data_IF_550653877999
#
_entry.id   IF_550653877999
#
_cell.length_a   1.000
_cell.length_b   1.000
_cell.length_c   1.000
_cell.angle_alpha   90.00
_cell.angle_beta   90.00
_cell.angle_gamma   90.00
#
_symmetry.space_group_name_H-M   'P 1'
#
loop_
_entity.id
_entity.type
_entity.pdbx_description
1 polymer ?
#
# COMPACT_ATOMS: atom_id res chain seq x y z
N UNK A 1 45.42 16.71 -30.68
CA UNK A 1 44.98 17.74 -30.77
C UNK A 1 44.52 18.81 -29.77
N UNK A 2 45.66 19.92 -29.70
CA UNK A 2 45.54 20.89 -28.56
C UNK A 2 44.23 20.85 -27.50
N UNK A 3 44.63 20.65 -26.06
CA UNK A 3 43.48 21.05 -25.24
C UNK A 3 43.67 22.60 -24.72
N UNK A 4 42.43 22.78 -25.61
CA UNK A 4 42.35 24.50 -25.04
C UNK A 4 42.16 24.52 -23.79
N UNK A 5 43.45 25.59 -22.99
CA UNK A 5 43.38 25.41 -21.71
C UNK A 5 41.97 26.47 -21.42
N UNK A 6 40.83 26.45 -20.77
CA UNK A 6 39.99 26.50 -20.18
C UNK A 6 40.33 27.55 -19.37
N UNK A 7 39.82 28.69 -19.61
CA UNK A 7 40.10 29.84 -18.53
C UNK A 7 39.88 29.64 -16.86
N UNK A 8 40.36 30.14 -15.55
CA UNK A 8 40.17 30.10 -14.73
C UNK A 8 38.83 30.45 -14.30
N UNK A 9 37.80 30.81 -14.70
CA UNK A 9 36.50 31.29 -14.50
C UNK A 9 35.58 30.27 -15.01
N UNK A 10 35.65 29.68 -16.32
CA UNK A 10 35.24 28.27 -16.16
C UNK A 10 35.35 27.35 -15.46
N UNK A 11 36.34 27.19 -14.62
CA UNK A 11 37.03 26.19 -14.12
C UNK A 11 36.18 26.37 -12.28
N UNK A 12 36.23 27.90 -11.74
CA UNK A 12 35.24 28.09 -10.91
C UNK A 12 33.78 27.51 -11.14
N UNK A 13 33.28 28.11 -12.47
CA UNK A 13 31.62 27.62 -12.92
C UNK A 13 31.05 26.45 -12.66
N UNK A 14 32.23 25.63 -13.93
CA UNK A 14 32.02 24.45 -14.00
C UNK A 14 32.82 23.14 -12.85
N UNK A 15 32.24 22.90 -11.67
CA UNK A 15 32.36 22.35 -10.63
C UNK A 15 32.74 21.08 -11.22
N UNK A 16 33.45 20.33 -10.74
CA UNK A 16 33.80 18.77 -11.73
C UNK A 16 32.61 17.78 -11.33
N UNK A 17 32.11 17.79 -12.36
CA UNK A 17 31.23 16.75 -12.79
C UNK A 17 31.52 15.46 -11.94
N UNK A 18 30.00 15.37 -11.04
CA UNK A 18 30.23 13.53 -10.38
C UNK A 18 30.35 13.05 -11.37
N UNK A 19 31.63 11.85 -11.27
CA UNK A 19 31.06 11.02 -12.48
C UNK A 19 29.73 9.93 -12.38
N UNK A 20 29.22 9.29 -12.94
CA UNK A 20 28.01 8.94 -13.14
C UNK A 20 28.08 7.11 -12.44
N UNK A 21 29.49 6.90 -12.23
CA UNK A 21 29.70 6.05 -11.42
C UNK A 21 29.32 6.72 -9.64
N UNK A 22 29.85 7.57 -9.43
CA UNK A 22 28.87 8.63 -7.95
C UNK A 22 27.54 8.43 -7.90
N UNK A 23 26.70 8.66 -9.30
CA UNK A 23 25.49 8.60 -8.98
C UNK A 23 24.79 7.00 -9.03
N UNK A 24 25.54 6.24 -9.42
CA UNK A 24 25.10 5.13 -9.48
C UNK A 24 24.92 4.42 -8.16
N UNK A 25 26.59 4.76 -7.43
CA UNK A 25 26.54 4.19 -5.99
C UNK A 25 25.46 5.15 -4.99
N UNK A 26 25.05 5.81 -5.50
CA UNK A 26 23.78 6.43 -4.73
C UNK A 26 22.69 6.06 -4.47
N UNK A 27 22.06 4.91 -5.34
CA UNK A 27 21.17 4.08 -4.97
C UNK A 27 21.07 3.47 -3.91
N UNK A 28 19.53 3.06 -3.31
CA UNK A 28 20.10 2.07 -2.51
C UNK A 28 19.99 0.71 -2.44
N UNK A 29 21.24 0.18 -1.49
CA UNK A 29 21.21 -1.64 -1.55
C UNK A 29 20.15 -2.43 -1.61
N UNK A 30 19.40 -2.00 -0.51
CA UNK A 30 18.38 -2.77 0.19
C UNK A 30 16.87 -1.92 0.05
N UNK A 31 15.70 -2.53 -0.17
CA UNK A 31 14.26 -2.39 -0.04
C UNK A 31 14.27 -1.34 1.05
N UNK A 32 14.40 -1.67 2.36
CA UNK A 32 14.56 -0.74 3.62
C UNK A 32 14.93 0.29 3.14
N UNK A 33 16.03 0.76 2.92
CA UNK A 33 16.84 1.98 2.21
C UNK A 33 15.88 2.69 1.41
N UNK A 34 15.93 2.23 -0.18
CA UNK A 34 14.61 2.48 -1.09
C UNK A 34 13.26 3.28 -0.55
N UNK A 35 12.70 2.56 0.58
CA UNK A 35 11.83 3.02 1.33
C UNK A 35 12.20 4.14 1.58
N UNK A 36 12.75 4.32 2.68
CA UNK A 36 13.11 5.99 3.23
C UNK A 36 13.49 6.50 2.59
N UNK A 37 14.47 6.32 1.28
CA UNK A 37 14.60 7.25 0.25
C UNK A 37 13.60 7.88 -0.70
N UNK A 38 12.64 7.25 -1.14
CA UNK A 38 11.40 7.27 -1.42
C UNK A 38 10.42 8.41 -0.53
N UNK A 39 10.35 7.75 1.01
CA UNK A 39 9.49 8.68 1.74
C UNK A 39 9.98 9.86 2.26
N UNK A 40 11.53 10.23 2.26
CA UNK A 40 12.01 11.50 2.43
C UNK A 40 12.31 12.20 1.10
N UNK A 41 12.86 11.73 0.56
CA UNK A 41 13.47 12.35 -0.62
C UNK A 41 12.23 12.62 -1.68
N UNK A 42 11.41 12.04 -1.75
CA UNK A 42 9.61 12.05 -2.38
C UNK A 42 8.76 13.02 -1.63
N UNK A 43 8.75 13.24 -0.48
CA UNK A 43 7.56 13.63 0.38
C UNK A 43 6.62 14.50 -0.64
N UNK A 44 7.13 15.75 -0.68
CA UNK A 44 6.08 16.73 -1.89
C UNK A 44 5.27 15.95 -2.77
N UNK A 45 5.77 14.80 -3.18
CA UNK A 45 5.01 13.82 -4.18
C UNK A 45 4.29 12.92 -3.83
N UNK A 46 5.34 12.60 -2.50
CA UNK A 46 4.05 11.30 -1.66
C UNK A 46 2.66 12.06 -1.07
N UNK A 47 2.98 13.26 -0.51
CA UNK A 47 1.63 14.26 -0.54
C UNK A 47 0.57 14.38 -1.30
N UNK A 48 1.15 14.63 -2.46
CA UNK A 48 0.55 14.97 -3.57
C UNK A 48 -0.74 14.00 -4.23
N UNK A 49 -0.16 12.83 -4.00
CA UNK A 49 -0.50 11.56 -4.13
C UNK A 49 -1.71 10.86 -3.47
N UNK A 50 -1.05 11.19 -2.19
CA UNK A 50 -1.97 10.69 -0.98
C UNK A 50 -3.43 11.89 -0.92
N UNK A 51 -3.10 12.78 -1.60
CA UNK A 51 -4.26 13.70 -1.40
C UNK A 51 -5.26 13.75 -2.35
N UNK A 52 -4.53 13.14 -3.76
CA UNK A 52 -5.37 12.89 -5.14
C UNK A 52 -6.30 11.16 -4.08
N UNK A 53 -5.06 10.58 -3.86
CA UNK A 53 -6.07 9.11 -3.32
C UNK A 53 -7.24 9.71 -2.04
N UNK A 54 -7.21 10.02 -1.50
CA UNK A 54 -7.86 10.83 -0.34
C UNK A 54 -9.10 11.64 -0.71
N UNK A 55 -8.95 12.27 -2.07
CA UNK A 55 -9.91 12.57 -2.58
C UNK A 55 -11.38 11.90 -2.89
N UNK A 56 -10.87 10.43 -3.56
CA UNK A 56 -11.78 9.18 -4.00
C UNK A 56 -12.03 8.91 -2.77
N UNK A 57 -11.17 9.07 -1.34
CA UNK A 57 -11.65 8.11 -0.44
C UNK A 57 -12.85 8.67 0.56
N UNK A 58 -12.91 9.93 0.15
CA UNK A 58 -13.90 10.80 1.30
C UNK A 58 -15.57 10.34 1.18
N UNK A 59 -15.73 9.84 0.20
CA UNK A 59 -16.99 8.91 0.10
C UNK A 59 -16.88 7.28 1.07
N UNK A 60 -16.37 6.64 1.16
CA UNK A 60 -15.57 5.94 1.65
C UNK A 60 -15.49 6.23 3.58
N UNK A 61 -14.85 7.50 3.96
CA UNK A 61 -14.66 8.23 5.28
C UNK A 61 -15.48 8.91 5.33
N UNK A 62 -16.70 9.36 4.28
CA UNK A 62 -17.83 9.24 5.04
C UNK A 62 -19.03 8.61 5.93
N UNK A 63 -18.63 7.33 4.98
CA UNK A 63 -19.76 6.47 5.22
C UNK A 63 -19.10 6.31 6.85
N UNK A 64 -18.06 5.67 7.17
CA UNK A 64 -17.67 5.69 8.76
C UNK A 64 -18.10 6.73 9.31
N UNK A 65 -17.68 8.01 9.13
CA UNK A 65 -18.31 8.84 9.98
C UNK A 65 -19.85 9.18 10.11
N UNK A 66 -20.54 8.87 9.24
CA UNK A 66 -22.12 8.44 9.40
C UNK A 66 -22.02 7.68 10.44
N UNK A 67 -21.73 6.41 9.92
CA UNK A 67 -22.63 5.06 10.54
C UNK A 67 -21.51 5.22 12.01
N UNK A 68 -20.81 6.17 12.85
CA UNK A 68 -19.83 5.86 13.79
C UNK A 68 -21.48 6.84 14.53
N UNK A 69 -21.28 8.20 13.81
CA UNK A 69 -22.33 8.96 14.39
C UNK A 69 -23.46 8.48 15.12
N UNK A 70 -24.08 7.13 13.82
CA UNK A 70 -25.84 7.05 14.06
C UNK A 70 -25.51 5.94 15.47
N UNK A 71 -24.19 5.31 15.69
CA UNK A 71 -23.90 4.37 16.45
C UNK A 71 -23.70 5.13 18.18
N UNK A 72 -23.45 5.88 17.91
CA UNK A 72 -23.32 7.05 19.46
C UNK A 72 -24.91 7.67 19.14
N UNK A 73 -24.99 8.35 18.21
CA UNK A 73 -26.84 8.46 18.67
C UNK A 73 -27.58 7.15 19.52
N UNK A 74 -27.88 6.03 18.67
CA UNK A 74 -28.09 5.08 19.25
C UNK A 74 -28.41 4.93 20.48
N UNK A 75 -26.84 4.77 20.99
CA UNK A 75 -26.39 4.59 22.29
C UNK A 75 -26.70 5.85 23.59
N UNK A 76 -27.63 6.77 22.86
CA UNK A 76 -28.00 7.38 23.41
C UNK A 76 -29.95 7.50 23.30
N UNK A 77 -30.13 7.37 22.32
CA UNK A 77 -31.68 7.16 22.55
C UNK A 77 -32.19 6.12 22.82
N UNK A 78 -31.48 4.66 22.61
CA UNK A 78 -31.87 3.59 23.27
C UNK A 78 -31.93 3.06 24.52
N UNK A 79 -32.81 2.62 25.58
CA UNK A 79 -32.41 2.51 26.47
C UNK A 79 -31.57 1.11 26.96
N UNK A 80 -30.67 0.92 26.05
CA UNK A 80 -29.96 -0.21 26.52
C UNK A 80 -29.39 -0.56 28.03
N UNK A 81 -29.82 0.51 28.82
CA UNK A 81 -28.93 -0.06 30.49
C UNK A 81 -30.57 -0.14 31.10
N UNK A 82 -31.88 0.17 30.58
CA UNK A 82 -32.95 0.35 31.61
C UNK A 82 -33.51 -1.01 32.20
N UNK A 83 -32.81 -2.42 31.76
CA UNK A 83 -33.04 -3.78 32.54
C UNK A 83 -31.71 -3.64 33.28
N UNK A 84 -31.30 -3.12 33.58
CA UNK A 84 -29.93 -3.12 34.62
C UNK A 84 -30.20 -3.07 35.96
N UNK A 85 -31.51 -2.53 36.39
CA UNK A 85 -32.09 -2.16 37.53
C UNK A 85 -31.70 -1.32 38.38
N UNK A 86 -31.35 0.13 38.00
CA UNK A 86 -30.89 0.67 38.53
C UNK A 86 -31.42 1.65 38.21
N UNK A 87 -32.48 3.04 38.90
CA UNK A 87 -32.69 4.15 38.66
C UNK A 87 -33.69 4.24 37.06
N UNK A 88 -34.42 3.54 36.48
CA UNK A 88 -34.87 3.07 35.64
C UNK A 88 -36.24 2.00 35.44
N UNK A 89 -37.26 2.40 34.49
CA UNK A 89 -38.78 1.34 35.27
C UNK A 89 -37.82 0.25 33.68
N UNK A 90 -38.27 -1.03 34.39
CA UNK A 90 -38.22 -2.23 33.39
C UNK A 90 -38.87 -2.33 32.09
N UNK A 91 -38.00 -2.20 30.76
CA UNK A 91 -38.76 -2.22 29.50
C UNK A 91 -38.78 -3.57 28.84
N UNK A 92 -39.91 -4.18 28.67
CA UNK A 92 -40.44 -5.31 27.85
C UNK A 92 -39.28 -4.97 26.31
N UNK A 93 -38.93 -6.64 26.09
CA UNK A 93 -38.55 -6.54 24.91
C UNK A 93 -37.31 -6.30 24.39
N UNK A 94 -36.20 -5.38 25.32
CA UNK A 94 -35.01 -5.19 24.74
C UNK A 94 -34.16 -6.16 24.62
N UNK A 95 -34.35 -7.37 24.55
CA UNK A 95 -33.29 -8.66 24.66
C UNK A 95 -33.17 -8.73 23.28
N UNK A 96 -31.88 -8.54 22.74
CA UNK A 96 -31.51 -8.76 21.37
C UNK A 96 -31.78 -6.88 20.23
N UNK A 97 -31.77 -6.30 21.01
CA UNK A 97 -32.27 -4.98 20.46
C UNK A 97 -30.99 -4.23 19.82
N UNK A 98 -29.66 -4.43 20.29
CA UNK A 98 -28.23 -3.84 20.19
C UNK A 98 -28.20 -4.63 19.08
N UNK A 99 -28.19 -5.57 19.34
CA UNK A 99 -27.74 -6.81 18.22
C UNK A 99 -28.33 -6.64 16.92
N UNK A 100 -29.45 -6.31 16.63
CA UNK A 100 -30.91 -5.94 15.53
C UNK A 100 -30.20 -4.38 15.08
N UNK A 101 -29.89 -3.75 15.72
CA UNK A 101 -29.58 -2.54 15.42
C UNK A 101 -27.69 -2.83 14.74
N UNK A 102 -27.26 -3.11 15.36
CA UNK A 102 -26.04 -3.67 14.69
C UNK A 102 -25.79 -4.22 13.19
N UNK A 103 -26.99 -5.46 13.97
CA UNK A 103 -27.06 -6.22 12.19
C UNK A 103 -27.43 -4.87 10.71
N UNK A 104 -28.37 -4.28 11.65
CA UNK A 104 -28.58 -3.66 10.28
C UNK A 104 -27.78 -2.15 9.83
N UNK A 105 -27.44 -1.95 10.63
CA UNK A 105 -26.27 -0.61 10.70
C UNK A 105 -25.11 -0.74 9.83
N UNK A 106 -24.28 -2.09 10.18
CA UNK A 106 -23.30 -2.93 9.87
C UNK A 106 -23.68 -3.60 7.99
N UNK A 107 -25.21 -4.14 7.52
CA UNK A 107 -25.24 -4.16 6.60
C UNK A 107 -25.41 -3.29 5.72
N UNK A 108 -26.23 -1.89 6.28
CA UNK A 108 -26.42 -0.99 5.08
C UNK A 108 -24.83 -0.20 5.40
N UNK A 109 -23.95 -0.17 6.27
CA UNK A 109 -22.56 0.27 6.22
C UNK A 109 -21.81 -0.20 4.89
N UNK A 110 -21.48 -1.55 4.89
CA UNK A 110 -20.66 -2.19 4.41
C UNK A 110 -21.31 -2.82 2.63
N UNK A 111 -22.73 -2.73 2.59
CA UNK A 111 -23.42 -2.84 1.64
C UNK A 111 -22.93 -1.11 0.41
N UNK A 112 -22.85 0.09 1.42
CA UNK A 112 -22.39 1.38 1.01
C UNK A 112 -20.81 1.34 0.19
N UNK A 113 -20.12 0.77 1.05
CA UNK A 113 -18.78 0.57 0.74
C UNK A 113 -18.36 -0.23 -0.58
N UNK A 114 -19.48 -0.99 -0.99
CA UNK A 114 -19.28 -2.05 -2.19
C UNK A 114 -19.54 -0.55 -2.99
N UNK A 115 -20.55 -0.01 -3.16
CA UNK A 115 -20.83 1.21 -3.88
C UNK A 115 -19.86 2.43 -3.94
N UNK A 116 -19.08 2.77 -2.83
CA UNK A 116 -18.09 3.53 -2.19
C UNK A 116 -17.01 2.92 -2.99
N UNK A 117 -16.55 1.62 -3.39
CA UNK A 117 -15.55 0.89 -3.62
C UNK A 117 -15.44 1.34 -5.42
N UNK A 118 -16.28 1.50 -5.96
CA UNK A 118 -16.27 2.76 -7.51
C UNK A 118 -15.26 3.95 -7.66
N UNK A 119 -15.48 4.61 -6.59
CA UNK A 119 -15.00 5.86 -6.63
C UNK A 119 -13.45 5.55 -5.88
N UNK A 120 -13.14 4.93 -4.87
CA UNK A 120 -12.33 4.53 -4.55
C UNK A 120 -11.33 3.57 -5.50
N UNK A 121 -11.59 2.93 -5.94
CA UNK A 121 -11.01 2.55 -7.28
C UNK A 121 -10.20 3.51 -8.28
N UNK A 122 -11.20 4.50 -8.25
CA UNK A 122 -10.02 5.40 -9.17
C UNK A 122 -8.89 6.06 -8.34
N UNK A 123 -9.01 7.01 -7.18
CA UNK A 123 -7.81 6.30 -5.89
C UNK A 123 -6.85 5.67 -6.08
N UNK A 124 -7.23 4.56 -5.79
CA UNK A 124 -5.91 3.24 -5.45
C UNK A 124 -5.82 3.21 -7.10
N UNK A 125 -5.93 2.94 -7.96
CA UNK A 125 -5.42 2.95 -9.31
C UNK A 125 -4.47 3.71 -9.67
N UNK A 126 -4.65 5.10 -9.40
CA UNK A 126 -3.72 6.22 -9.63
C UNK A 126 -2.36 6.53 -8.63
N UNK A 127 -2.90 5.80 -7.86
CA UNK A 127 -2.17 5.67 -6.37
C UNK A 127 -0.98 4.75 -6.33
N UNK A 128 -1.50 3.62 -6.64
CA UNK A 128 -0.71 2.70 -6.71
C UNK A 128 0.48 2.26 -7.96
N UNK A 129 -0.51 2.94 -9.11
CA UNK A 129 0.37 2.84 -10.41
C UNK A 129 2.11 4.25 -9.75
N UNK A 130 1.44 5.56 -9.29
CA UNK A 130 2.72 6.26 -9.13
C UNK A 130 3.35 5.64 -8.00
N UNK A 131 2.95 5.44 -7.18
CA UNK A 131 4.07 4.42 -6.12
C UNK A 131 4.97 3.31 -6.35
N UNK A 132 4.09 2.53 -7.56
CA UNK A 132 5.23 1.63 -8.12
C UNK A 132 6.10 1.79 -8.98
N UNK A 133 5.64 3.04 -9.63
CA UNK A 133 7.07 4.06 -10.63
C UNK A 133 8.11 4.72 -9.77
N UNK A 134 7.77 5.15 -8.29
CA UNK A 134 8.66 5.67 -7.30
C UNK A 134 9.30 4.18 -7.02
N UNK A 135 8.96 3.54 -6.35
CA UNK A 135 9.82 2.15 -6.46
C UNK A 135 10.61 1.84 -7.07
N UNK A 136 10.35 1.89 -8.57
CA UNK A 136 11.11 1.94 -9.55
C UNK A 136 12.03 2.80 -9.97
N UNK A 137 12.49 3.69 -8.59
CA UNK A 137 12.97 4.85 -9.21
C UNK A 137 13.12 5.54 -10.86
N UNK A 138 11.82 5.53 -11.56
CA UNK A 138 11.34 6.13 -12.37
C UNK A 138 11.03 7.50 -12.54
N UNK A 139 11.27 8.31 -13.15
CA UNK A 139 10.72 9.73 -13.17
C UNK A 139 9.18 10.15 -13.24
N UNK A 140 8.96 10.16 -12.07
CA UNK A 140 7.34 10.40 -12.17
C UNK A 140 7.19 12.01 -12.02
N UNK A 141 5.92 12.59 -12.67
CA UNK A 141 4.55 13.54 -13.04
C UNK A 141 3.42 13.10 -12.17
N UNK A 142 2.83 13.19 -11.27
CA UNK A 142 2.42 12.83 -10.16
C UNK A 142 0.96 13.17 -11.16
N UNK A 143 0.66 14.29 -11.50
CA UNK A 143 -0.83 14.60 -11.87
C UNK A 143 -1.11 13.41 -13.14
N UNK A 144 -0.26 13.37 -13.89
CA UNK A 144 -0.39 13.26 -15.29
C UNK A 144 0.04 11.44 -15.42
N UNK A 145 0.66 11.11 -14.08
CA UNK A 145 1.03 9.48 -13.97
C UNK A 145 -0.38 8.97 -13.00
N UNK A 146 -0.79 9.96 -12.66
CA UNK A 146 -1.74 9.52 -11.31
C UNK A 146 -3.01 9.34 -12.36
N UNK A 147 -3.42 9.90 -13.70
CA UNK A 147 -4.26 9.67 -14.47
C UNK A 147 -4.36 8.48 -15.35
N UNK A 148 -3.13 8.61 -15.83
CA UNK A 148 -2.64 7.60 -16.33
C UNK A 148 -2.52 5.92 -16.18
N UNK A 149 -2.25 6.04 -14.76
CA UNK A 149 -2.68 4.93 -13.60
C UNK A 149 -4.25 4.07 -13.80
N UNK A 150 -4.76 5.30 -13.13
CA UNK A 150 -6.51 5.29 -13.15
C UNK A 150 -6.68 4.13 -14.60
N UNK A 151 -6.71 4.70 -15.91
CA UNK A 151 -6.58 4.52 -17.49
C UNK A 151 -6.27 2.64 -17.26
N UNK A 152 -5.08 2.45 -16.61
CA UNK A 152 -4.52 1.22 -16.81
C UNK A 152 -4.91 0.20 -16.25
N UNK A 153 -5.31 0.69 -14.63
CA UNK A 153 -5.35 -0.20 -13.44
C UNK A 153 -6.50 -0.49 -12.62
N UNK A 154 -7.73 0.84 -13.18
CA UNK A 154 -8.67 0.52 -12.88
C UNK A 154 -9.41 -0.34 -12.72
N UNK A 155 -9.77 -1.57 -13.34
CA UNK A 155 -9.97 -3.08 -12.96
C UNK A 155 -9.60 -3.38 -12.15
N UNK A 156 -8.02 -3.40 -11.93
CA UNK A 156 -7.37 -4.32 -11.31
C UNK A 156 -7.49 -3.61 -9.55
N UNK A 157 -7.53 -1.81 -9.93
CA UNK A 157 -7.83 -1.84 -8.12
C UNK A 157 -9.78 -2.07 -8.19
N UNK A 158 -10.20 -1.88 -8.57
CA UNK A 158 -11.74 -2.41 -8.43
C UNK A 158 -12.11 -3.42 -8.32
N UNK A 159 -11.49 -4.22 -8.85
CA UNK A 159 -12.06 -5.88 -8.46
C UNK A 159 -11.29 -6.32 -6.98
N UNK A 160 -10.16 -5.75 -6.65
CA UNK A 160 -9.55 -5.97 -5.43
C UNK A 160 -10.10 -5.10 -4.53
N UNK A 161 -10.63 -4.28 -4.46
CA UNK A 161 -11.89 -3.04 -3.72
C UNK A 161 -13.11 -3.81 -3.59
N UNK A 162 -13.96 -4.27 -4.55
CA UNK A 162 -14.97 -4.97 -4.54
C UNK A 162 -14.66 -6.28 -3.44
N UNK A 163 -13.88 -7.29 -4.11
CA UNK A 163 -13.68 -8.32 -3.47
C UNK A 163 -13.64 -8.11 -2.03
N UNK A 164 -12.46 -7.22 -1.65
CA UNK A 164 -12.63 -6.85 -0.12
C UNK A 164 -14.11 -6.20 0.54
N UNK A 165 -14.71 -5.43 -0.06
CA UNK A 165 -15.86 -5.02 0.52
C UNK A 165 -17.25 -5.71 0.30
N UNK A 166 -17.27 -6.80 -0.17
CA UNK A 166 -18.37 -7.72 -0.59
C UNK A 166 -18.13 -9.51 0.62
N UNK A 167 -16.74 -9.30 0.84
CA UNK A 167 -15.90 -10.51 1.76
C UNK A 167 -16.11 -9.78 3.45
N UNK A 168 -15.88 -8.76 3.46
CA UNK A 168 -16.36 -7.76 5.09
C UNK A 168 -18.00 -7.82 4.80
N UNK A 169 -18.57 -7.65 4.07
CA UNK A 169 -20.23 -7.20 4.15
C UNK A 169 -20.66 -8.56 4.48
N UNK A 170 -20.42 -10.10 3.84
CA UNK A 170 -20.71 -11.41 4.13
C UNK A 170 -20.26 -11.94 5.86
N UNK A 171 -19.00 -11.41 6.38
CA UNK A 171 -18.39 -11.78 7.22
C UNK A 171 -19.00 -11.31 8.24
N UNK A 172 -19.49 -9.95 8.53
CA UNK A 172 -19.98 -9.06 9.20
C UNK A 172 -21.79 -9.21 9.33
N UNK A 173 -22.08 -9.85 7.96
CA UNK A 173 -23.18 -10.52 8.40
C UNK A 173 -23.62 -11.52 8.72
N UNK A 174 -22.46 -12.47 8.68
CA UNK A 174 -22.36 -13.77 9.07
C UNK A 174 -21.76 -13.81 11.18
N UNK A 175 -21.00 -12.32 10.67
CA UNK A 175 -20.98 -12.33 12.95
C UNK A 175 -22.28 -11.95 13.38
N UNK A 176 -23.23 -11.10 12.71
CA UNK A 176 -24.19 -10.09 13.63
C UNK A 176 -25.10 -10.84 13.71
N UNK A 177 -24.96 -11.59 12.14
CA UNK A 177 -26.54 -13.21 12.57
C UNK A 177 -26.18 -14.12 13.57
N UNK A 178 -25.39 -14.62 14.10
CA UNK A 178 -24.16 -15.45 15.10
C UNK A 178 -25.35 -15.06 16.25
N UNK A 179 -24.39 -13.51 16.57
CA UNK A 179 -24.66 -12.55 17.62
C UNK A 179 -25.57 -12.18 17.76
N UNK A 180 -26.67 -12.09 17.13
CA UNK A 180 -28.59 -11.94 17.06
C UNK A 180 -28.95 -13.17 17.86
N UNK A 181 -28.57 -14.29 17.02
CA UNK A 181 -28.99 -15.37 17.86
C UNK A 181 -29.09 -15.84 18.96
N UNK A 182 -27.75 -15.74 19.69
CA UNK A 182 -27.11 -15.94 20.77
C UNK A 182 -28.11 -14.92 21.76
N UNK A 183 -28.42 -13.97 21.41
CA UNK A 183 -29.34 -13.04 22.11
C UNK A 183 -30.49 -13.40 22.25
N UNK A 184 -31.35 -13.91 21.10
CA UNK A 184 -32.67 -13.51 21.19
C UNK A 184 -33.28 -15.19 21.41
N UNK A 185 -32.59 -16.33 21.00
CA UNK A 185 -32.73 -17.39 21.12
C UNK A 185 -32.58 -18.11 22.25
N UNK A 186 -33.01 -19.34 22.79
CA UNK A 186 -32.70 -20.22 23.85
C UNK A 186 -32.39 -20.61 23.32
N UNK A 187 -30.63 -20.92 23.04
CA UNK A 187 -29.43 -22.39 22.34
C UNK A 187 -29.13 -23.09 23.01
N UNK A 188 -28.98 -24.29 22.97
CA UNK A 188 -28.32 -25.26 23.76
C UNK A 188 -26.33 -25.10 23.55
N UNK A 189 -26.04 -25.31 24.83
CA UNK A 189 -24.32 -25.36 24.84
C UNK A 189 -23.48 -25.35 23.95
N UNK A 190 -23.88 -26.61 23.05
CA UNK A 190 -23.27 -27.05 21.70
C UNK A 190 -23.71 -25.91 20.70
N UNK A 191 -24.65 -25.69 20.51
CA UNK A 191 -24.89 -24.25 19.39
C UNK A 191 -24.63 -23.11 19.72
N UNK A 192 -24.05 -23.28 21.02
CA UNK A 192 -23.17 -21.67 21.05
C UNK A 192 -21.86 -21.80 20.54
N UNK A 193 -21.20 -23.01 21.09
CA UNK A 193 -20.17 -22.94 20.76
C UNK A 193 -19.60 -23.16 19.64
N UNK A 194 -20.86 -23.54 18.36
CA UNK A 194 -20.79 -23.31 17.04
C UNK A 194 -20.85 -22.34 16.60
N UNK A 195 -21.78 -21.06 17.17
CA UNK A 195 -21.88 -20.35 16.59
C UNK A 195 -20.27 -19.00 17.09
N UNK A 196 -19.91 -19.14 18.24
CA UNK A 196 -18.22 -18.66 18.59
C UNK A 196 -17.44 -18.95 17.13
N UNK A 197 -17.51 -20.28 17.14
CA UNK A 197 -16.31 -20.95 16.35
C UNK A 197 -16.61 -20.23 14.74
N UNK A 198 -17.64 -20.22 14.62
CA UNK A 198 -18.20 -19.56 13.30
C UNK A 198 -17.83 -18.04 13.50
N UNK A 199 -18.03 -17.17 14.22
CA UNK A 199 -17.97 -15.55 14.28
C UNK A 199 -15.99 -15.20 14.48
N UNK A 200 -15.36 -16.56 14.82
CA UNK A 200 -14.09 -16.60 14.80
C UNK A 200 -13.36 -17.07 13.69
N UNK A 201 -14.05 -18.20 12.84
CA UNK A 201 -13.94 -18.52 11.37
C UNK A 201 -14.06 -17.06 10.71
N UNK A 202 -15.19 -16.55 10.64
CA UNK A 202 -15.42 -15.05 9.44
C UNK A 202 -14.46 -13.97 9.84
N UNK A 203 -13.78 -13.63 11.28
CA UNK A 203 -12.52 -12.91 11.31
C UNK A 203 -11.41 -13.28 10.59
N UNK A 204 -11.34 -14.53 10.76
CA UNK A 204 -9.93 -15.14 10.06
C UNK A 204 -10.48 -14.76 8.63
N UNK A 205 -11.46 -14.91 7.83
CA UNK A 205 -11.40 -14.85 6.61
C UNK A 205 -11.26 -13.85 6.12
N UNK A 206 -12.32 -12.58 6.71
CA UNK A 206 -12.08 -11.05 6.46
C UNK A 206 -10.56 -10.90 6.67
N UNK A 207 -9.36 -11.03 7.60
CA UNK A 207 -8.26 -10.74 7.95
C UNK A 207 -7.38 -11.72 6.38
N UNK A 208 -7.35 -12.41 6.27
CA UNK A 208 -7.24 -12.99 4.80
C UNK A 208 -7.45 -12.47 3.82
N UNK A 209 -9.10 -11.73 3.03
CA UNK A 209 -9.18 -11.19 2.37
C UNK A 209 -8.66 -9.53 2.43
N UNK A 210 -8.22 -9.27 3.56
CA UNK A 210 -7.81 -8.06 3.32
C UNK A 210 -6.36 -8.50 2.94
N UNK A 211 -5.71 -9.41 3.72
CA UNK A 211 -4.18 -9.49 3.05
C UNK A 211 -4.72 -9.42 1.34
N UNK A 212 -4.98 -10.62 1.02
CA UNK A 212 -5.43 -11.24 -0.29
C UNK A 212 -5.74 -9.59 -1.11
N UNK A 213 -6.56 -8.53 -0.79
CA UNK A 213 -7.22 -7.56 -1.89
C UNK A 213 -5.73 -6.60 -1.69
N UNK A 214 -5.06 -6.70 -0.72
CA UNK A 214 -3.64 -6.11 -0.68
C UNK A 214 -2.21 -6.93 -1.84
N UNK A 215 -2.34 -7.82 -2.20
CA UNK A 215 -1.91 -8.80 -3.17
C UNK A 215 -2.45 -8.36 -4.35
N UNK A 216 -3.68 -8.60 -4.39
CA UNK A 216 -4.23 -8.34 -5.89
C UNK A 216 -4.12 -6.56 -6.90
N UNK A 217 -3.87 -5.95 -5.68
CA UNK A 217 -3.21 -4.68 -5.84
C UNK A 217 -1.97 -4.81 -6.43
N UNK A 218 -1.08 -5.31 -5.75
CA UNK A 218 0.49 -5.09 -5.72
C UNK A 218 0.38 -6.04 -7.61
N UNK A 219 -0.23 -7.62 -7.32
CA UNK A 219 -0.50 -8.60 -8.63
C UNK A 219 -0.16 -7.59 -9.83
N UNK A 220 -1.91 -6.80 -10.00
CA UNK A 220 -2.98 -6.40 -10.78
C UNK A 220 -1.78 -4.99 -11.54
N UNK A 221 -1.26 -4.44 -10.35
CA UNK A 221 -0.13 -3.42 -10.87
C UNK A 221 1.12 -3.86 -12.21
N UNK A 222 1.87 -4.85 -11.44
CA UNK A 222 2.36 -5.10 -12.09
C UNK A 222 2.68 -6.31 -13.05
N UNK A 223 1.54 -7.41 -13.20
CA UNK A 223 1.80 -8.05 -13.94
C UNK A 223 -0.20 -8.13 -14.22
N UNK A 224 -0.30 -8.44 -15.97
CA UNK A 224 -1.12 -8.35 -16.60
C UNK A 224 -1.54 -9.91 -16.51
N UNK A 225 -2.90 -9.85 -15.45
CA UNK A 225 -3.69 -11.32 -15.36
C UNK A 225 -5.09 -11.24 -14.79
N UNK A 226 -5.61 -12.31 -15.58
CA UNK A 226 -7.32 -12.08 -15.54
C UNK A 226 -7.32 -12.45 -14.15
N UNK A 227 -9.06 -11.88 -13.66
CA UNK A 227 -9.46 -12.10 -13.13
C UNK A 227 -9.30 -13.09 -11.45
N UNK A 228 -9.76 -14.64 -12.18
CA UNK A 228 -9.79 -15.38 -11.69
C UNK A 228 -8.02 -16.28 -10.94
N UNK A 229 -7.10 -15.96 -12.53
CA UNK A 229 -5.55 -16.06 -11.56
C UNK A 229 -5.19 -14.88 -11.02
N UNK A 230 -5.44 -13.81 -11.19
CA UNK A 230 -5.43 -12.64 -9.75
C UNK A 230 -5.78 -13.64 -7.87
N UNK A 231 -7.08 -14.00 -8.45
CA UNK A 231 -7.57 -13.91 -7.18
C UNK A 231 -6.51 -15.51 -6.12
N UNK A 232 -6.33 -16.12 -7.40
CA UNK A 232 -5.52 -17.49 -7.16
C UNK A 232 -4.47 -17.34 -6.83
N UNK A 233 -3.47 -16.21 -7.56
CA UNK A 233 -2.15 -15.75 -7.28
C UNK A 233 -1.94 -15.20 -5.70
N UNK A 234 -3.03 -13.96 -5.48
CA UNK A 234 -3.00 -13.40 -4.25
C UNK A 234 -3.50 -14.04 -3.12
N UNK A 235 -4.18 -15.15 -3.32
CA UNK A 235 -4.13 -16.44 -2.00
C UNK A 235 -3.16 -17.32 -1.83
N UNK A 236 -2.23 -17.57 -3.09
CA UNK A 236 -1.00 -18.12 -3.07
C UNK A 236 0.31 -17.51 -2.16
N UNK A 237 -0.26 -16.10 -2.54
CA UNK A 237 0.88 -15.15 -1.98
C UNK A 237 0.89 -14.57 -0.95
N UNK A 238 -0.37 -14.79 -0.30
CA UNK A 238 -0.88 -14.20 1.43
C UNK A 238 -1.14 -15.60 2.63
N UNK A 239 -0.96 -16.87 1.44
CA UNK A 239 -0.44 -17.78 2.44
C UNK A 239 0.58 -18.22 2.61
N UNK A 240 1.26 -18.53 1.62
CA UNK A 240 2.75 -18.58 1.05
C UNK A 240 3.48 -17.73 1.95
N UNK A 241 3.15 -16.76 2.67
CA UNK A 241 4.18 -15.67 2.77
C UNK A 241 3.32 -14.50 3.81
N UNK A 242 2.47 -15.78 4.61
CA UNK A 242 1.63 -15.19 5.79
C UNK A 242 2.18 -14.40 6.96
N UNK A 243 3.37 -14.83 7.97
CA UNK A 243 4.09 -14.07 8.26
C UNK A 243 4.30 -12.65 7.93
N UNK A 244 4.87 -12.34 6.94
CA UNK A 244 5.34 -11.41 5.92
C UNK A 244 4.10 -10.25 5.86
N UNK A 245 3.89 -11.41 5.27
CA UNK A 245 2.22 -10.05 4.80
C UNK A 245 1.25 -9.50 6.21
N UNK A 246 1.42 -10.70 7.21
CA UNK A 246 0.66 -9.78 8.00
C UNK A 246 1.38 -8.72 9.10
N UNK A 247 2.96 -9.17 8.93
CA UNK A 247 3.93 -8.04 9.58
C UNK A 247 3.81 -6.55 8.36
N UNK A 248 4.26 -6.87 7.01
CA UNK A 248 3.72 -5.55 6.72
C UNK A 248 2.79 -5.01 6.12
N UNK A 249 1.89 -5.44 6.27
CA UNK A 249 0.45 -4.90 6.50
C UNK A 249 -0.07 -4.41 7.87
N UNK A 250 0.63 -4.96 8.49
CA UNK A 250 0.15 -4.11 9.88
C UNK A 250 1.49 -2.70 10.19
N UNK A 251 2.63 -3.05 9.45
CA UNK A 251 3.47 -1.95 9.15
C UNK A 251 3.04 -0.43 8.11
N UNK A 252 2.23 -1.03 6.81
CA UNK A 252 1.65 -0.06 6.40
C UNK A 252 -0.07 0.33 7.02
N UNK A 253 -0.38 -0.15 8.00
CA UNK A 253 -1.18 0.29 8.82
C UNK A 253 -0.72 1.25 10.08
N UNK A 254 0.12 1.72 10.06
CA UNK A 254 0.69 2.14 11.26
C UNK A 254 0.27 3.43 11.47
N UNK A 255 0.23 4.42 10.58
CA UNK A 255 -0.35 5.78 10.30
C UNK A 255 -1.94 6.14 10.80
N UNK A 256 -2.33 4.92 10.34
CA UNK A 256 -4.28 4.51 10.45
C UNK A 256 -4.09 3.87 12.39
N UNK A 257 -3.30 3.13 12.80
CA UNK A 257 -3.47 2.39 14.27
C UNK A 257 -3.21 3.77 15.28
N UNK A 258 -3.01 4.61 15.04
CA UNK A 258 -3.58 6.06 15.84
C UNK A 258 -4.95 6.10 16.27
N UNK A 259 -5.56 5.38 15.35
CA UNK A 259 -7.22 5.89 16.01
C UNK A 259 -7.61 4.94 16.80
N UNK A 260 -6.81 3.96 17.09
CA UNK A 260 -7.29 3.16 18.03
C UNK A 260 -6.97 3.27 19.50
N UNK A 261 -5.90 4.74 19.60
CA UNK A 261 -5.97 5.51 20.40
C UNK A 261 -6.60 6.68 20.92
N UNK A 262 -7.84 7.07 19.97
CA UNK A 262 -8.54 7.83 20.06
C UNK A 262 -9.44 7.89 21.34
N UNK A 263 -10.00 7.63 21.61
CA UNK A 263 -10.78 6.96 22.77
C UNK A 263 -9.62 7.58 24.11
N UNK A 264 -8.31 7.41 24.31
CA UNK A 264 -7.58 8.04 25.66
C UNK A 264 -7.64 9.19 25.64
N UNK A 265 -7.22 9.95 24.58
CA UNK A 265 -7.25 11.65 24.47
C UNK A 265 -7.64 11.91 23.31
N UNK A 266 -8.14 13.04 22.71
CA UNK A 266 -8.90 13.64 21.70
C UNK A 266 -7.54 14.12 20.97
N UNK A 267 -6.52 14.34 21.12
CA UNK A 267 -5.30 14.78 20.17
C UNK A 267 -5.11 13.55 19.39
N UNK A 268 -5.53 12.41 20.16
CA UNK A 268 -5.13 10.81 18.74
C UNK A 268 -5.60 11.33 17.53
N UNK A 269 -6.85 11.64 17.94
CA UNK A 269 -8.12 11.42 16.39
C UNK A 269 -7.52 12.74 15.74
N UNK A 270 -7.28 14.11 16.50
CA UNK A 270 -6.67 15.08 15.65
C UNK A 270 -5.24 14.41 14.49
N UNK A 271 -4.75 14.38 15.56
CA UNK A 271 -3.06 13.43 14.75
C UNK A 271 -3.74 12.05 13.93
N UNK A 272 -4.50 11.30 13.70
CA UNK A 272 -4.78 10.49 12.75
C UNK A 272 -5.67 11.06 11.88
N UNK A 273 -6.53 12.22 11.65
CA UNK A 273 -7.03 13.19 10.62
C UNK A 273 -5.84 13.74 9.82
N UNK A 274 -4.86 14.02 10.76
CA UNK A 274 -3.56 14.82 9.99
C UNK A 274 -2.78 13.59 9.20
N UNK A 275 -2.31 12.88 9.48
CA UNK A 275 -1.63 11.46 8.83
C UNK A 275 -2.77 11.21 7.88
N UNK A 276 -3.55 10.84 7.66
CA UNK A 276 -5.14 10.65 6.57
C UNK A 276 -4.71 12.03 5.78
N UNK A 277 -4.62 13.23 6.23
CA UNK A 277 -4.62 14.33 5.51
C UNK A 277 -3.53 14.35 4.69
N UNK A 278 -2.60 14.10 5.57
CA UNK A 278 -1.01 14.20 5.08
C UNK A 278 0.09 13.07 3.83
N UNK A 279 -0.05 11.73 4.75
CA UNK A 279 0.19 10.86 3.51
C UNK A 279 -0.26 9.31 3.97
N UNK A 280 -1.21 9.49 4.75
CA UNK A 280 -1.51 7.70 5.05
C UNK A 280 -1.53 6.71 4.07
N UNK A 281 -2.30 6.89 3.11
CA UNK A 281 -3.08 5.99 2.24
C UNK A 281 -1.64 5.89 1.19
N UNK A 282 -0.73 7.24 0.93
CA UNK A 282 0.33 7.15 0.06
C UNK A 282 1.31 5.91 0.60
N UNK A 283 1.73 6.67 2.59
CA UNK A 283 2.55 5.57 3.24
C UNK A 283 2.58 4.09 2.99
N UNK A 284 1.02 3.79 3.09
CA UNK A 284 0.08 2.45 2.92
C UNK A 284 0.81 1.67 1.69
N UNK A 285 0.37 2.21 0.78
CA UNK A 285 0.32 1.35 -0.46
C UNK A 285 1.95 1.82 -0.89
N UNK A 286 3.12 2.66 -0.14
CA UNK A 286 4.56 2.53 -0.40
C UNK A 286 5.24 1.21 0.21
N UNK A 287 4.79 0.85 1.73
CA UNK A 287 4.89 -0.22 2.33
C UNK A 287 4.88 -1.31 1.59
N UNK A 288 3.56 -1.29 1.60
CA UNK A 288 3.19 -2.63 0.64
C UNK A 288 4.04 -2.62 -0.81
N UNK A 289 3.81 -2.20 -1.41
CA UNK A 289 4.32 -2.21 -3.10
C UNK A 289 5.95 -2.47 -2.73
N UNK A 290 6.77 -2.05 -1.93
CA UNK A 290 7.96 -1.82 -1.75
C UNK A 290 8.33 -3.52 -1.31
N UNK A 291 7.48 -4.07 -0.29
CA UNK A 291 7.34 -5.10 0.60
C UNK A 291 7.23 -6.22 -1.06
N UNK A 292 5.81 -5.65 -1.89
CA UNK A 292 5.46 -7.00 -3.15
C UNK A 292 6.70 -7.05 -4.02
N UNK A 293 7.54 -5.46 -4.42
CA UNK A 293 8.65 -5.96 -5.32
C UNK A 293 9.50 -6.64 -4.84
N UNK A 294 10.09 -6.90 -3.57
CA UNK A 294 10.86 -7.94 -2.62
C UNK A 294 10.49 -9.56 -3.02
N UNK A 295 9.15 -9.24 -2.87
CA UNK A 295 8.64 -10.88 -2.93
C UNK A 295 8.62 -11.43 -4.94
N UNK A 296 8.16 -10.11 -5.24
CA UNK A 296 8.13 -10.33 -6.73
C UNK A 296 9.79 -10.84 -7.77
N UNK A 297 10.56 -9.69 -7.19
CA UNK A 297 11.86 -10.25 -7.16
C UNK A 297 12.62 -11.41 -6.65
N UNK A 298 12.40 -11.91 -5.72
CA UNK A 298 12.68 -13.22 -4.70
C UNK A 298 12.06 -14.33 -5.57
N UNK A 299 10.68 -14.36 -5.92
CA UNK A 299 9.85 -15.23 -5.92
C UNK A 299 8.97 -15.66 -7.52
N UNK A 300 8.88 -14.35 -8.45
CA UNK A 300 8.14 -14.90 -9.16
C UNK A 300 9.27 -14.03 -10.86
N UNK A 301 9.97 -12.28 -10.62
CA UNK A 301 10.73 -12.42 -11.95
C UNK A 301 11.49 -13.15 -12.45
N UNK A 302 12.46 -13.66 -11.27
CA UNK A 302 13.46 -14.71 -11.94
C UNK A 302 12.79 -16.04 -13.08
N UNK A 303 11.36 -16.18 -12.94
CA UNK A 303 10.77 -17.19 -13.86
C UNK A 303 10.35 -16.69 -14.77
N UNK A 304 10.00 -15.35 -14.84
CA UNK A 304 9.27 -14.47 -16.05
C UNK A 304 10.96 -14.55 -17.28
N UNK A 305 10.72 -14.86 -18.31
CA UNK A 305 11.47 -14.16 -19.45
C UNK A 305 11.58 -12.95 -19.74
N UNK A 306 12.46 -11.96 -19.44
CA UNK A 306 12.72 -10.78 -19.88
C UNK A 306 11.81 -9.77 -18.86
N UNK A 307 12.13 -10.31 -17.83
CA UNK A 307 11.81 -9.56 -16.25
C UNK A 307 12.52 -9.40 -15.68
N UNK A 308 13.35 -7.71 -15.03
CA UNK A 308 14.14 -7.31 -14.57
C UNK A 308 14.02 -6.88 -13.23
N UNK A 309 14.91 -8.15 -12.70
CA UNK A 309 15.18 -8.60 -11.24
C UNK A 309 16.04 -6.89 -10.19
N UNK A 310 15.58 -6.60 -9.44
CA UNK A 310 16.05 -5.15 -8.09
C UNK A 310 15.70 -4.30 -8.81
N UNK A 311 14.91 -3.99 -9.58
CA UNK A 311 14.21 -2.47 -9.67
C UNK A 311 14.35 -1.77 -8.99
N UNK A 312 15.28 0.09 -8.90
CA UNK A 312 15.60 0.61 -8.37
C UNK A 312 16.42 0.06 -7.01
N UNK A 313 17.25 -0.59 -7.20
CA UNK A 313 18.24 -1.01 -6.35
C UNK A 313 19.76 -1.26 -7.18
N UNK A 314 20.40 -0.20 -6.18
CA UNK A 314 22.07 -0.70 -6.53
C UNK A 314 22.79 -1.93 -6.60
N UNK A 315 22.84 -2.78 -8.06
CA UNK A 315 23.22 -4.05 -8.31
C UNK A 315 24.99 -3.86 -8.42
N UNK A 316 25.94 -4.04 -7.50
CA UNK A 316 27.46 -4.40 -7.09
C UNK A 316 27.64 -5.35 -8.41
N UNK A 317 27.24 -5.49 -8.67
CA UNK A 317 27.58 -6.34 -10.15
C UNK A 317 27.56 -5.62 -11.77
N UNK A 318 27.42 -4.45 -11.57
CA UNK A 318 26.92 -3.67 -12.78
C UNK A 318 25.38 -3.62 -13.58
N UNK A 319 24.96 -4.60 -13.32
CA UNK A 319 23.23 -5.85 -13.88
C UNK A 319 22.23 -4.85 -13.41
N UNK A 320 22.06 -3.26 -12.65
CA UNK A 320 21.50 -2.76 -12.54
C UNK A 320 20.17 -2.22 -13.94
N UNK A 321 18.66 -2.68 -13.09
CA UNK A 321 18.28 -2.64 -14.56
C UNK A 321 17.46 -1.12 -15.05
N UNK A 322 18.48 -0.42 -14.58
CA UNK A 322 18.62 0.89 -15.60
C UNK A 322 19.83 0.92 -16.74
N UNK A 323 20.10 -0.32 -17.15
CA UNK A 323 21.40 -0.32 -18.54
C UNK A 323 20.18 -0.26 -19.65
N UNK A 324 18.98 -0.58 -19.52
CA UNK A 324 18.33 -0.69 -20.37
C UNK A 324 17.97 0.76 -21.55
N UNK A 325 18.16 1.98 -20.52
CA UNK A 325 18.07 3.19 -21.44
C UNK A 325 19.56 3.58 -22.63
N UNK A 326 20.35 3.02 -22.37
CA UNK A 326 21.38 3.09 -23.14
C UNK A 326 20.50 2.37 -24.50
N UNK A 327 19.69 3.50 -25.04
CA UNK A 327 19.41 3.58 -26.49
C UNK A 327 20.71 2.89 -27.63
N UNK A 328 20.34 1.76 -28.29
CA UNK A 328 21.68 1.49 -29.51
C UNK A 328 22.34 2.66 -29.89
N UNK A 329 21.75 3.88 -30.34
CA UNK A 329 22.46 5.04 -30.29
C UNK A 329 23.35 5.28 -29.22
N UNK A 330 23.35 5.24 -27.70
CA UNK A 330 24.18 5.74 -26.42
C UNK A 330 25.18 4.49 -26.36
N UNK A 331 24.99 2.95 -26.69
CA UNK A 331 26.47 2.12 -26.84
C UNK A 331 26.98 2.43 -27.92
N UNK A 332 26.33 2.93 -29.11
CA UNK A 332 27.05 3.52 -30.78
C UNK A 332 28.15 4.69 -30.19
N UNK A 333 27.55 5.81 -29.37
CA UNK A 333 28.12 6.90 -29.01
C UNK A 333 29.23 6.92 -27.68
N UNK A 334 29.10 5.48 -26.99
CA UNK A 334 30.06 4.79 -26.19
C UNK A 334 31.33 4.38 -27.25
N UNK A 335 30.62 3.67 -27.96
CA UNK A 335 31.52 2.72 -29.45
C UNK A 335 32.25 3.78 -30.16
N UNK A 336 31.55 4.84 -30.15
CA UNK A 336 32.48 5.86 -31.09
C UNK A 336 33.34 7.08 -30.53
N UNK A 337 33.08 7.28 -29.22
CA UNK A 337 34.31 7.30 -28.36
C UNK A 337 34.90 6.64 -27.71
N UNK A 338 35.09 5.31 -28.02
CA UNK A 338 36.23 4.83 -27.60
C UNK A 338 36.90 4.71 -28.81
N UNK A 339 36.36 4.28 -29.87
CA UNK A 339 36.74 4.62 -31.29
C UNK A 339 38.02 5.47 -31.34
N UNK A 340 36.99 6.98 -30.75
CA UNK A 340 37.74 8.07 -31.00
C UNK A 340 39.27 8.81 -29.74
N UNK A 341 39.44 7.20 -29.39
CA UNK A 341 40.71 7.42 -28.22
C UNK A 341 40.44 8.71 -27.15
N UNK A 342 39.63 9.05 -27.10
CA UNK A 342 39.15 10.11 -25.82
C UNK A 342 39.30 9.68 -24.30
N UNK A 343 39.17 8.50 -23.63
CA UNK A 343 39.50 7.91 -22.53
C UNK A 343 39.84 6.37 -21.89
N UNK A 344 41.26 6.61 -21.69
CA UNK A 344 42.04 5.78 -20.90
C UNK A 344 41.10 5.13 -19.55
N UNK A 345 40.23 5.64 -19.32
CA UNK A 345 39.22 5.46 -17.81
C UNK A 345 38.35 4.37 -18.32
N UNK A 346 38.23 4.19 -19.20
CA UNK A 346 36.62 3.38 -20.03
C UNK A 346 37.46 2.06 -19.81
N UNK A 347 38.60 1.49 -19.97
CA UNK A 347 39.24 0.62 -20.65
C UNK A 347 40.51 -0.10 -19.34
N UNK A 348 39.89 0.73 -17.97
CA UNK A 348 40.65 -0.15 -16.80
C UNK A 348 39.82 -1.30 -16.30
N UNK A 349 40.23 -2.02 -15.74
CA UNK A 349 39.34 -3.00 -14.84
C UNK A 349 39.33 -2.78 -13.36
N UNK A 350 38.54 -2.84 -13.06
CA UNK A 350 37.66 -2.28 -11.91
C UNK A 350 38.46 -3.01 -10.25
N UNK A 351 39.31 -2.32 -9.71
CA UNK A 351 39.76 -3.41 -8.59
C UNK A 351 38.48 -3.03 -7.50
N UNK A 352 38.80 -4.57 -6.47
CA UNK A 352 37.72 -4.45 -5.52
C UNK A 352 37.76 -3.54 -4.65
N UNK A 353 36.81 -2.81 -4.33
CA UNK A 353 37.29 -2.04 -2.95
C UNK A 353 37.35 -2.63 -1.96
N UNK A 354 38.61 -2.62 -1.02
CA UNK A 354 39.40 -2.67 0.33
C UNK A 354 38.86 -1.81 1.38
N UNK A 355 37.86 -1.95 2.13
CA UNK A 355 37.31 -1.67 3.11
C UNK A 355 37.88 0.13 4.18
N UNK A 356 38.99 0.34 3.77
CA UNK A 356 40.01 1.23 4.31
C UNK A 356 40.33 2.55 3.63
N UNK A 357 39.44 3.15 2.94
CA UNK A 357 39.36 4.19 2.71
C UNK A 357 38.56 5.26 3.15
N UNK A 358 38.68 5.89 4.59
CA UNK A 358 38.60 7.16 5.46
C UNK A 358 38.72 8.21 3.98
N UNK A 359 37.88 8.80 4.07
CA UNK A 359 37.59 10.10 3.52
C UNK A 359 37.09 11.33 3.93
N UNK A 360 38.24 12.42 4.07
CA UNK A 360 37.99 13.52 4.62
C UNK A 360 37.05 14.37 3.59
#
# INVERSE_FOLDING_TARGET
>A
MAQEKKGLIARMLEGKERSEEYARSTLPTNRWQLFWDIFKGNFGKIFKVNFLILLFFIPAIAIIVIFTLLGQTNGVLFPFGANLGVGYPAQPNLEGLSQSLTLQSDLYMYGAFILASFIAAIGLAGGMYVIRNMVWTEGIFVANDFWRGVKLNFWNALQAAIFFCVVMLLGKFLINTAELTLAVQSVSKGQRIWFKISEAFSVIMMVLAALMSLWMIALGVNYKQGFWTLIKNSFLMSIGMLPQSIFFAALALLPFAIFLLSDMMPLFLLLGILFVAVFAFAYLLLVWLDFAQWAFDKFINPKIEGAKVGRGLYNKDGSSALEANDSAAAMEYKRAILAAGKSKLVSRPIKPIDDSLQVY
#
